data_IF_543414685444
#
_entry.id   IF_543414685444
#
_cell.length_a   1.000
_cell.length_b   1.000
_cell.length_c   1.000
_cell.angle_alpha   90.00
_cell.angle_beta   90.00
_cell.angle_gamma   90.00
#
_symmetry.space_group_name_H-M   'P 1'
#
loop_
_entity.id
_entity.type
_entity.pdbx_description
1 polymer ?
#
# COMPACT_ATOMS: atom_id res chain seq x y z
N UNK A 1 -27.96 4.73 7.70
CA UNK A 1 -27.16 4.24 6.37
C UNK A 1 -25.66 5.14 6.91
N UNK A 2 -24.81 4.08 7.95
CA UNK A 2 -23.48 4.38 8.20
C UNK A 2 -21.99 4.16 8.00
N UNK A 3 -22.09 3.26 7.07
CA UNK A 3 -21.59 3.10 5.53
C UNK A 3 -20.99 4.03 5.03
N UNK A 4 -22.62 4.79 4.42
CA UNK A 4 -22.39 6.19 3.33
C UNK A 4 -21.92 7.01 4.39
N UNK A 5 -21.88 7.56 5.03
CA UNK A 5 -21.54 8.38 6.00
C UNK A 5 -19.91 8.29 6.27
N UNK A 6 -19.73 7.24 6.60
CA UNK A 6 -18.00 7.12 6.78
C UNK A 6 -17.42 7.26 5.78
N UNK A 7 -18.26 6.74 4.16
CA UNK A 7 -17.41 6.81 3.36
C UNK A 7 -16.91 8.57 3.10
N UNK A 8 -18.39 9.29 3.01
CA UNK A 8 -18.51 10.45 2.36
C UNK A 8 -16.70 11.70 3.32
N UNK A 9 -16.57 10.79 4.38
CA UNK A 9 -15.70 11.38 4.88
C UNK A 9 -14.20 11.28 5.35
N UNK A 10 -14.14 9.71 4.59
CA UNK A 10 -12.56 9.32 4.57
C UNK A 10 -12.32 8.85 2.96
N UNK A 11 -11.24 9.85 2.48
CA UNK A 11 -10.51 9.53 0.82
C UNK A 11 -10.24 8.20 1.30
N UNK A 12 -9.14 7.38 2.04
CA UNK A 12 -8.54 6.54 2.14
C UNK A 12 -9.59 5.13 1.88
N UNK A 13 -10.64 5.10 2.74
CA UNK A 13 -11.60 3.61 2.65
C UNK A 13 -12.28 4.19 1.30
N UNK A 14 -12.53 5.26 0.77
CA UNK A 14 -13.36 5.18 -0.68
C UNK A 14 -12.02 4.59 -1.75
N UNK A 15 -10.75 4.97 -1.68
CA UNK A 15 -9.52 4.21 -2.45
C UNK A 15 -10.05 2.91 -2.18
N UNK A 16 -9.51 2.44 -1.39
CA UNK A 16 -9.81 0.65 -0.82
C UNK A 16 -11.05 0.52 -1.88
N UNK A 17 -12.02 0.53 -1.04
CA UNK A 17 -13.45 0.32 -1.57
C UNK A 17 -13.37 0.67 -3.27
N UNK A 18 -13.08 1.28 -3.98
CA UNK A 18 -12.87 1.16 -5.17
C UNK A 18 -12.38 -0.10 -6.18
N UNK A 19 -11.61 -0.90 -5.38
CA UNK A 19 -11.26 -2.10 -5.52
C UNK A 19 -12.63 -3.17 -5.72
N UNK A 20 -12.62 -4.08 -7.38
CA UNK A 20 -13.63 -5.27 -6.88
C UNK A 20 -13.36 -6.28 -5.93
N UNK A 21 -13.92 -6.78 -5.66
CA UNK A 21 -13.81 -7.85 -4.77
C UNK A 21 -13.01 -9.07 -4.77
N UNK A 22 -13.26 -9.39 -6.56
CA UNK A 22 -12.08 -9.90 -7.14
C UNK A 22 -11.10 -9.76 -6.97
N UNK A 23 -10.41 -8.73 -7.08
CA UNK A 23 -9.29 -7.29 -6.53
C UNK A 23 -8.85 -7.02 -5.77
N UNK A 24 -9.27 -7.89 -4.28
CA UNK A 24 -9.13 -7.50 -2.90
C UNK A 24 -8.71 -8.79 -2.23
N UNK A 25 -9.48 -9.97 -3.31
CA UNK A 25 -9.18 -11.53 -2.86
C UNK A 25 -8.16 -11.64 -3.83
N UNK A 26 -7.81 -11.46 -4.86
CA UNK A 26 -6.58 -11.52 -5.69
C UNK A 26 -5.23 -12.05 -4.86
N UNK A 27 -4.79 -13.01 -4.96
CA UNK A 27 -3.11 -13.75 -4.31
C UNK A 27 -2.37 -13.47 -5.10
N UNK A 28 -2.37 -13.83 -6.63
CA UNK A 28 -1.35 -13.70 -7.50
C UNK A 28 -0.16 -14.45 -7.33
N UNK A 29 -0.36 -15.67 -7.07
CA UNK A 29 0.78 -15.78 -5.90
C UNK A 29 2.21 -14.92 -5.97
N UNK A 30 1.49 -14.21 -5.73
CA UNK A 30 2.76 -12.94 -4.46
C UNK A 30 2.27 -12.71 -3.03
N UNK A 31 0.82 -12.79 -2.54
CA UNK A 31 0.53 -12.24 -1.48
C UNK A 31 0.07 -13.52 -0.49
N UNK A 32 0.41 -13.86 0.74
CA UNK A 32 -0.12 -14.62 1.92
C UNK A 32 -1.49 -14.62 2.27
N UNK A 33 -2.24 -15.51 2.34
CA UNK A 33 -3.92 -15.36 2.57
C UNK A 33 -4.19 -14.99 3.93
N UNK A 34 -3.28 -14.55 5.08
CA UNK A 34 -3.20 -13.21 6.08
C UNK A 34 -2.75 -11.73 5.10
N UNK A 35 -2.02 -11.84 4.07
CA UNK A 35 -2.55 -10.24 3.53
C UNK A 35 -3.69 -10.14 2.50
N UNK A 36 -4.06 -10.87 2.12
CA UNK A 36 -4.99 -10.51 1.36
C UNK A 36 -6.59 -10.60 2.39
N UNK A 37 -6.30 -11.45 3.64
CA UNK A 37 -7.40 -10.96 4.83
C UNK A 37 -7.34 -10.20 5.45
N UNK A 38 -5.89 -8.96 5.53
CA UNK A 38 -6.46 -7.76 6.10
C UNK A 38 -6.19 -7.03 5.31
N UNK A 39 -6.45 -7.27 3.64
CA UNK A 39 -6.25 -6.13 2.93
C UNK A 39 -8.17 -6.12 2.41
N UNK A 40 -8.77 -7.26 2.85
CA UNK A 40 -10.21 -7.53 2.34
C UNK A 40 -10.99 -6.51 3.85
N UNK A 41 -10.17 -6.85 4.93
CA UNK A 41 -10.81 -6.62 6.45
C UNK A 41 -10.99 -4.44 6.42
N UNK A 42 -9.63 -4.28 5.89
CA UNK A 42 -9.36 -2.82 5.35
C UNK A 42 -10.12 -2.46 4.71
N UNK A 43 -10.66 -2.43 3.76
CA UNK A 43 -11.82 -2.34 2.80
C UNK A 43 -12.81 -1.86 3.19
N UNK A 44 -13.44 -2.94 4.10
CA UNK A 44 -14.68 -3.08 4.42
C UNK A 44 -14.74 -2.77 5.82
N UNK A 45 -13.61 -2.07 6.73
CA UNK A 45 -13.22 -1.28 7.68
C UNK A 45 -13.60 -2.43 8.96
N UNK A 46 -13.70 -4.19 8.95
CA UNK A 46 -13.31 -4.89 9.85
C UNK A 46 -12.57 -5.59 10.68
N UNK A 47 -10.99 -4.57 10.77
CA UNK A 47 -10.33 -4.41 11.13
C UNK A 47 -10.78 -4.39 13.05
N UNK A 48 -10.91 -5.35 14.17
CA UNK A 48 -10.68 -4.84 14.96
C UNK A 48 -9.64 -4.53 15.69
N UNK A 49 -10.19 -3.08 16.44
CA UNK A 49 -9.28 -2.15 17.21
C UNK A 49 -9.35 -2.09 18.31
N UNK A 50 -10.45 -3.32 19.17
CA UNK A 50 -10.65 -3.43 20.47
C UNK A 50 -9.31 -4.50 20.97
N UNK A 51 -9.16 -4.19 22.44
CA UNK A 51 -7.76 -4.94 23.21
C UNK A 51 -8.30 -4.54 24.34
N UNK A 52 -7.58 -5.45 24.95
CA UNK A 52 -7.90 -5.63 26.70
C UNK A 52 -7.31 -4.45 27.35
N UNK A 53 -7.57 -3.72 28.40
CA UNK A 53 -6.73 -2.45 29.04
C UNK A 53 -6.98 -0.83 27.99
N UNK A 54 -7.75 -1.13 27.00
CA UNK A 54 -7.96 0.25 26.13
C UNK A 54 -8.69 1.15 26.54
N UNK A 55 -8.06 2.25 26.89
CA UNK A 55 -8.83 3.46 27.35
C UNK A 55 -9.59 4.37 26.45
N UNK A 56 -10.48 4.74 26.62
CA UNK A 56 -11.81 5.54 25.44
C UNK A 56 -10.38 6.81 24.91
N UNK A 57 -9.72 7.61 25.43
CA UNK A 57 -9.57 8.36 24.85
C UNK A 57 -7.65 8.08 24.48
N UNK A 58 -7.43 6.32 24.50
CA UNK A 58 -6.01 5.61 24.02
C UNK A 58 -5.80 6.62 22.57
N UNK A 59 -5.21 7.54 21.96
CA UNK A 59 -4.62 7.55 20.86
C UNK A 59 -3.44 6.89 20.45
N UNK A 60 -2.77 6.97 19.32
CA UNK A 60 -2.09 5.85 18.64
C UNK A 60 -1.34 5.57 19.52
N UNK A 61 -0.93 4.34 19.71
CA UNK A 61 0.58 3.57 20.51
C UNK A 61 1.42 3.10 19.73
N UNK A 62 1.74 3.98 18.30
CA UNK A 62 2.88 3.46 17.70
C UNK A 62 3.78 4.66 17.48
N UNK A 63 3.09 5.79 17.60
CA UNK A 63 3.77 7.25 17.97
C UNK A 63 3.25 8.32 19.20
N UNK A 64 4.40 8.22 19.51
CA UNK A 64 4.16 9.62 21.06
C UNK A 64 3.10 10.78 20.52
N UNK A 65 3.63 11.32 19.56
CA UNK A 65 3.23 12.21 18.17
C UNK A 65 2.13 12.31 17.90
N UNK A 66 1.29 11.01 18.16
CA UNK A 66 0.20 10.48 17.89
C UNK A 66 -0.78 10.41 18.54
N UNK A 67 -0.02 10.68 20.21
CA UNK A 67 -1.13 10.35 21.59
C UNK A 67 -2.36 10.94 21.43
N UNK A 68 -2.61 12.22 21.09
CA UNK A 68 -3.58 13.02 20.62
C UNK A 68 -4.76 12.73 19.56
N UNK A 69 -4.67 12.25 18.84
CA UNK A 69 -5.28 11.58 18.01
C UNK A 69 -5.85 9.73 17.79
N UNK A 70 -7.39 9.83 17.56
CA UNK A 70 -7.95 8.44 18.07
C UNK A 70 -7.27 7.49 17.09
N UNK A 71 -7.13 6.57 17.66
CA UNK A 71 -6.56 5.11 16.68
C UNK A 71 -7.56 4.71 15.86
N UNK A 72 -7.61 5.06 14.71
CA UNK A 72 -8.71 4.71 13.56
C UNK A 72 -7.93 3.40 12.43
N UNK A 73 -8.35 3.02 11.54
CA UNK A 73 -7.92 1.91 10.79
C UNK A 73 -7.14 2.65 9.76
N UNK A 74 -8.22 4.16 9.42
CA UNK A 74 -6.95 4.80 8.48
C UNK A 74 -5.80 5.59 9.07
N UNK A 75 -6.17 5.80 10.42
CA UNK A 75 -4.70 6.26 11.60
C UNK A 75 -3.56 5.24 11.32
N UNK A 76 -3.80 4.09 11.65
CA UNK A 76 -2.20 3.02 11.09
C UNK A 76 -2.22 3.13 9.95
N UNK A 77 -2.64 2.93 9.04
CA UNK A 77 -2.43 2.93 7.57
C UNK A 77 -2.03 3.63 6.52
N UNK A 78 -2.37 4.93 7.41
CA UNK A 78 -2.11 6.28 6.44
C UNK A 78 -1.76 7.45 7.38
N UNK A 79 -2.46 8.12 8.12
CA UNK A 79 -1.89 9.07 8.71
C UNK A 79 -1.33 9.15 10.16
N UNK A 80 -0.58 7.81 10.41
CA UNK A 80 0.38 7.81 10.99
C UNK A 80 1.53 8.11 10.71
N UNK A 81 2.47 9.05 11.40
CA UNK A 81 4.12 9.12 11.21
C UNK A 81 4.36 8.26 10.74
N UNK A 82 4.94 6.90 11.13
CA UNK A 82 5.15 5.69 10.92
C UNK A 82 4.92 5.22 9.07
N UNK A 83 3.66 5.16 9.17
CA UNK A 83 2.86 4.78 8.15
C UNK A 83 3.16 5.58 6.70
N UNK A 84 3.18 6.84 6.96
CA UNK A 84 4.00 8.52 6.32
C UNK A 84 5.23 8.34 6.28
N UNK A 85 5.82 7.86 6.84
CA UNK A 85 7.60 7.21 6.43
C UNK A 85 7.56 6.78 5.21
N UNK A 86 7.07 4.94 5.72
CA UNK A 86 6.90 4.33 4.84
C UNK A 86 6.45 4.51 3.14
N UNK A 87 5.34 5.28 3.10
CA UNK A 87 4.85 5.93 2.11
C UNK A 87 5.22 6.73 1.05
N UNK A 88 6.19 7.56 2.23
CA UNK A 88 7.06 9.02 1.33
C UNK A 88 8.18 8.32 0.72
N UNK A 89 8.82 7.03 1.26
CA UNK A 89 10.45 6.22 1.34
C UNK A 89 9.85 5.81 -0.35
N UNK A 90 8.37 5.03 -0.14
CA UNK A 90 7.92 4.34 -1.17
C UNK A 90 7.96 5.07 -2.84
N UNK A 91 7.23 6.05 -2.17
CA UNK A 91 6.99 7.28 -3.51
C UNK A 91 8.07 7.54 -4.18
N UNK A 92 9.03 8.39 -3.15
CA UNK A 92 10.48 8.72 -3.08
C UNK A 92 11.16 7.87 -4.02
N UNK A 93 10.92 6.68 -4.27
CA UNK A 93 11.63 5.54 -4.98
C UNK A 93 11.06 5.30 -6.15
N UNK A 94 9.91 5.44 -6.11
CA UNK A 94 9.01 5.14 -7.10
C UNK A 94 8.87 6.46 -8.08
N UNK A 95 8.85 7.46 -7.88
CA UNK A 95 8.99 9.04 -8.72
C UNK A 95 11.16 9.54 -8.88
N UNK A 96 11.60 9.31 -8.19
CA UNK A 96 13.40 9.28 -8.19
C UNK A 96 13.42 11.09 -8.04
N UNK A 97 12.20 11.49 -7.28
CA UNK A 97 12.64 12.29 -6.70
C UNK A 97 12.17 12.76 -5.40
N UNK A 98 12.46 13.87 -4.15
CA UNK A 98 12.01 14.03 -2.79
C UNK A 98 10.61 14.01 -2.97
N UNK A 99 9.80 13.62 -1.68
CA UNK A 99 8.39 14.03 -1.83
C UNK A 99 7.97 14.85 -0.52
N UNK A 100 7.30 15.70 -0.87
CA UNK A 100 6.82 16.84 0.35
C UNK A 100 5.18 16.15 0.88
N UNK A 101 4.89 17.48 1.57
CA UNK A 101 3.34 16.85 2.44
C UNK A 101 2.33 17.11 1.07
N UNK A 102 2.96 18.22 0.38
CA UNK A 102 1.82 18.10 -0.86
C UNK A 102 1.66 17.04 -1.89
N UNK A 103 2.88 16.53 -2.22
CA UNK A 103 2.86 15.28 -3.37
C UNK A 103 2.14 13.75 -2.35
N UNK A 104 2.18 13.67 -1.02
CA UNK A 104 1.27 12.93 -0.13
C UNK A 104 -0.20 12.73 -0.82
N UNK A 105 -0.28 14.22 -0.92
CA UNK A 105 -1.93 14.71 -0.44
C UNK A 105 -2.51 14.03 -2.16
N UNK A 106 -1.52 14.57 -3.18
CA UNK A 106 -1.94 14.23 -4.41
C UNK A 106 -1.77 12.76 -5.02
N UNK A 107 -0.89 12.02 -4.48
CA UNK A 107 -0.88 10.70 -4.45
C UNK A 107 -1.60 9.78 -3.70
N UNK A 108 -2.26 10.10 -3.10
CA UNK A 108 -3.06 9.26 -1.20
C UNK A 108 -4.18 8.61 -2.33
N UNK A 109 -4.69 8.59 -3.58
CA UNK A 109 -5.80 8.05 -4.15
C UNK A 109 -5.22 6.58 -4.38
N UNK A 110 -3.35 6.73 -5.27
CA UNK A 110 -2.63 5.65 -5.70
C UNK A 110 -2.36 4.76 -4.80
N UNK A 111 -2.26 4.99 -3.64
CA UNK A 111 -1.71 4.07 -2.58
C UNK A 111 -3.12 3.43 -2.17
N UNK A 112 -4.02 4.16 -1.95
CA UNK A 112 -5.67 3.80 -1.08
C UNK A 112 -6.10 2.71 -2.07
N UNK A 113 -6.12 2.54 -3.17
CA UNK A 113 -6.35 2.04 -4.39
C UNK A 113 -5.81 0.90 -5.05
N UNK A 114 -4.11 1.01 -4.55
CA UNK A 114 -3.26 -0.19 -4.90
C UNK A 114 -3.61 0.05 -6.64
N UNK A 115 -2.96 0.83 -7.07
CA UNK A 115 -2.97 1.03 -8.12
C UNK A 115 -1.64 1.64 -8.50
N UNK A 116 -0.70 1.70 -9.02
CA UNK A 116 0.55 2.43 -9.42
C UNK A 116 0.49 3.63 -9.76
N UNK A 117 1.01 5.22 -9.50
CA UNK A 117 0.98 6.11 -10.03
C UNK A 117 2.21 6.13 -11.59
N UNK A 118 2.36 7.17 -12.07
CA UNK A 118 3.32 7.41 -13.32
C UNK A 118 4.63 6.90 -12.23
N UNK A 119 5.25 6.38 -13.70
CA UNK A 119 6.70 5.76 -13.32
C UNK A 119 7.24 6.90 -13.65
N UNK A 120 8.33 7.65 -12.81
CA UNK A 120 9.13 9.29 -12.38
C UNK A 120 10.67 8.63 -13.87
N UNK A 121 10.83 9.75 -14.30
CA UNK A 121 11.72 10.05 -15.14
C UNK A 121 13.07 8.89 -14.72
N UNK A 122 13.44 9.22 -13.91
CA UNK A 122 14.70 8.41 -13.16
C UNK A 122 14.47 6.64 -13.14
N UNK A 123 13.56 6.29 -12.67
CA UNK A 123 13.08 5.21 -12.54
C UNK A 123 13.06 4.22 -13.74
N UNK A 124 12.36 5.40 -15.25
CA UNK A 124 12.17 4.79 -16.60
C UNK A 124 13.79 4.63 -17.19
N UNK A 125 14.57 5.86 -17.03
CA UNK A 125 15.76 5.61 -17.35
C UNK A 125 16.62 4.72 -17.03
N UNK A 126 16.51 4.22 -15.26
CA UNK A 126 17.30 3.08 -14.73
C UNK A 126 16.66 1.73 -15.47
N UNK A 127 15.41 1.53 -15.81
CA UNK A 127 14.58 0.29 -16.55
C UNK A 127 15.56 0.48 -17.72
N UNK A 128 15.75 1.61 -18.69
CA UNK A 128 15.83 1.30 -19.58
C UNK A 128 17.24 1.04 -20.00
N UNK A 129 18.24 1.84 -18.87
CA UNK A 129 19.63 1.28 -18.75
C UNK A 129 20.04 -0.28 -18.90
N UNK A 130 19.41 -1.21 -17.64
CA UNK A 130 19.64 -2.40 -17.09
C UNK A 130 18.73 -3.47 -18.36
N UNK A 131 17.66 -2.85 -18.33
CA UNK A 131 16.63 -4.28 -19.33
C UNK A 131 16.54 -3.62 -20.66
N UNK A 132 16.46 -2.66 -21.18
CA UNK A 132 16.51 -2.26 -22.56
C UNK A 132 14.81 -0.89 -22.88
N UNK A 133 14.31 -0.94 -23.84
CA UNK A 133 13.66 -0.19 -24.20
C UNK A 133 12.21 -1.28 -24.38
N UNK A 134 11.95 -1.65 -23.30
CA UNK A 134 10.30 -2.52 -23.57
C UNK A 134 9.06 -1.64 -22.34
N UNK A 135 8.98 -0.76 -22.78
CA UNK A 135 7.96 0.01 -21.47
C UNK A 135 6.76 -0.68 -21.21
N UNK A 136 6.03 -1.22 -22.60
CA UNK A 136 4.50 -1.39 -22.18
C UNK A 136 4.59 -3.14 -21.27
N UNK A 137 5.87 -3.70 -21.40
CA UNK A 137 6.18 -4.92 -20.38
C UNK A 137 6.57 -4.62 -18.94
N UNK A 138 7.38 -3.53 -18.99
CA UNK A 138 7.63 -2.96 -17.99
C UNK A 138 6.65 -2.43 -16.93
N UNK A 139 5.39 -1.66 -17.14
CA UNK A 139 4.48 -1.37 -16.95
C UNK A 139 3.53 -2.35 -16.07
N UNK A 140 3.72 -3.23 -16.95
CA UNK A 140 2.24 -4.44 -16.16
C UNK A 140 3.11 -5.17 -15.13
N UNK A 141 4.44 -5.03 -15.16
CA UNK A 141 5.13 -5.81 -14.08
C UNK A 141 5.23 -4.59 -12.69
N UNK A 142 5.25 -3.47 -13.45
CA UNK A 142 5.59 -2.48 -12.32
C UNK A 142 3.93 -2.30 -11.34
N UNK A 143 3.20 -2.39 -12.40
CA UNK A 143 2.04 -2.14 -11.61
C UNK A 143 1.65 -3.79 -10.86
N UNK A 144 2.05 -4.62 -10.96
CA UNK A 144 2.12 -6.09 -9.78
C UNK A 144 2.99 -5.66 -8.87
N UNK A 145 4.18 -5.17 -9.06
CA UNK A 145 5.36 -4.74 -8.29
C UNK A 145 4.47 -3.71 -6.92
N UNK A 146 3.92 -2.77 -7.52
CA UNK A 146 3.34 -1.46 -6.52
C UNK A 146 2.31 -2.23 -5.87
N UNK A 147 1.26 -2.74 -6.83
CA UNK A 147 0.38 -3.61 -6.14
C UNK A 147 0.48 -4.41 -5.02
N UNK A 148 1.99 -5.24 -5.09
CA UNK A 148 2.06 -6.13 -4.01
C UNK A 148 2.63 -5.21 -2.78
N UNK A 149 3.19 -4.13 -3.03
CA UNK A 149 4.01 -3.52 -1.94
C UNK A 149 2.70 -2.81 -0.84
N UNK A 150 1.71 -1.69 -2.01
CA UNK A 150 1.22 -1.33 -0.62
C UNK A 150 0.37 -2.66 -0.11
N UNK A 151 0.08 -3.89 -0.98
CA UNK A 151 -0.53 -4.76 -0.42
C UNK A 151 0.12 -5.85 1.07
N UNK A 152 1.32 -6.26 1.00
CA UNK A 152 2.45 -5.88 1.92
C UNK A 152 2.63 -5.02 3.05
N UNK A 153 2.79 -3.85 2.73
CA UNK A 153 2.70 -3.01 3.92
C UNK A 153 1.17 -2.96 4.45
N UNK A 154 0.17 -2.77 3.99
CA UNK A 154 -0.82 -3.02 4.63
C UNK A 154 -1.28 -3.61 5.70
N UNK A 155 -0.70 -5.28 5.38
CA UNK A 155 -0.32 -6.53 6.54
C UNK A 155 0.68 -6.03 7.84
N UNK A 156 1.58 -5.27 7.37
CA UNK A 156 2.78 -5.48 7.74
C UNK A 156 2.74 -3.56 9.12
N UNK A 157 1.90 -3.20 8.62
CA UNK A 157 1.29 -1.89 9.38
C UNK A 157 0.52 -2.17 10.24
N UNK A 158 -0.63 -3.22 10.28
CA UNK A 158 -1.48 -4.06 11.24
C UNK A 158 -0.83 -5.07 12.09
N UNK A 159 0.14 -5.25 11.83
CA UNK A 159 1.09 -6.66 12.33
C UNK A 159 1.90 -6.24 13.04
N UNK A 160 2.46 -4.93 12.92
CA UNK A 160 3.45 -4.18 13.72
C UNK A 160 2.78 -3.35 14.90
N UNK A 161 1.29 -2.75 14.43
CA UNK A 161 0.05 -2.19 15.49
C UNK A 161 0.08 -3.73 16.49
N UNK A 162 -0.32 -4.61 15.71
CA UNK A 162 -0.73 -5.64 16.70
C UNK A 162 0.46 -5.97 18.34
N UNK A 163 2.01 -6.28 17.10
CA UNK A 163 2.86 -6.62 18.49
C UNK A 163 3.49 -5.30 19.51
N UNK A 164 3.12 -4.17 18.77
CA UNK A 164 3.13 -3.08 20.32
C UNK A 164 1.62 -3.05 21.49
N UNK A 165 0.93 -3.47 20.95
CA UNK A 165 -0.50 -3.89 21.66
C UNK A 165 -0.86 -4.92 22.44
N UNK A 166 -0.54 -6.19 21.41
CA UNK A 166 -0.86 -7.63 22.41
C UNK A 166 0.63 -7.82 23.08
N UNK A 167 1.67 -7.60 22.57
CA UNK A 167 2.99 -8.22 22.76
C UNK A 167 4.17 -6.96 24.00
N UNK A 168 3.58 -5.87 23.57
CA UNK A 168 4.07 -4.30 24.41
C UNK A 168 5.47 -4.00 23.83
N UNK A 169 6.18 -4.39 22.79
CA UNK A 169 7.07 -4.38 21.67
C UNK A 169 7.14 -2.91 21.34
N UNK A 170 8.37 -2.29 21.61
CA UNK A 170 9.01 -1.04 21.25
C UNK A 170 9.54 -0.70 19.88
N UNK A 171 9.40 -0.25 19.50
CA UNK A 171 9.77 -0.18 17.61
C UNK A 171 10.10 1.22 18.07
N UNK A 172 11.56 1.70 17.24
CA UNK A 172 11.40 2.89 16.94
C UNK A 172 11.44 3.49 15.81
N UNK A 173 11.13 4.28 14.99
CA UNK A 173 10.76 5.02 13.93
C UNK A 173 11.44 3.97 12.63
N UNK A 174 13.13 4.38 12.82
CA UNK A 174 13.57 3.86 11.69
C UNK A 174 13.46 2.54 11.37
N UNK A 175 13.14 1.84 12.84
CA UNK A 175 13.34 0.21 12.79
C UNK A 175 12.10 -0.21 12.32
N UNK A 176 10.78 0.71 11.83
CA UNK A 176 10.01 0.35 11.85
C UNK A 176 9.68 0.49 10.12
N UNK A 177 10.08 1.67 9.55
CA UNK A 177 10.01 1.97 8.31
C UNK A 177 11.29 0.41 7.80
N UNK A 178 12.40 0.45 8.46
CA UNK A 178 13.17 -0.56 7.80
C UNK A 178 12.45 -2.16 7.84
N UNK A 179 11.74 -2.06 9.28
CA UNK A 179 10.93 -3.43 9.38
C UNK A 179 10.26 -3.74 7.98
N UNK A 180 9.24 -2.96 7.45
CA UNK A 180 8.34 -2.70 6.78
C UNK A 180 9.11 -3.06 5.52
N UNK A 181 9.96 -2.00 5.12
CA UNK A 181 10.79 -2.02 3.59
C UNK A 181 11.47 -3.01 3.11
N UNK A 182 11.84 -4.22 4.19
CA UNK A 182 12.65 -5.15 4.13
C UNK A 182 12.16 -5.81 4.17
N UNK A 183 10.79 -6.47 4.36
CA UNK A 183 9.55 -7.04 4.34
C UNK A 183 9.14 -7.43 2.77
N UNK A 184 8.88 -6.14 2.82
CA UNK A 184 8.20 -6.02 1.32
C UNK A 184 9.27 -6.33 0.35
N UNK A 185 10.60 -6.21 0.11
CA UNK A 185 11.96 -6.72 -0.91
C UNK A 185 11.60 -8.06 -0.57
N UNK A 186 12.21 -8.43 0.32
CA UNK A 186 12.37 -9.73 0.35
C UNK A 186 11.17 -11.10 0.09
N UNK A 187 9.83 -10.22 0.65
CA UNK A 187 8.60 -11.31 -0.06
C UNK A 187 8.95 -11.20 -1.74
N UNK A 188 9.44 -10.06 -2.43
CA UNK A 188 9.22 -10.06 -3.34
C UNK A 188 10.40 -10.26 -4.45
N UNK A 189 11.20 -10.08 -3.92
CA UNK A 189 12.61 -11.25 -4.49
C UNK A 189 12.75 -12.54 -4.17
N UNK A 190 11.84 -13.57 -3.44
CA UNK A 190 11.36 -14.38 -2.95
C UNK A 190 10.41 -15.11 -4.37
N UNK A 191 9.12 -14.51 -4.40
CA UNK A 191 8.24 -14.45 -5.19
C UNK A 191 9.39 -14.04 -6.78
N UNK A 192 9.87 -13.30 -7.39
CA UNK A 192 10.51 -13.17 -8.68
C UNK A 192 11.60 -14.80 -8.58
N UNK A 193 12.07 -14.73 -7.68
CA UNK A 193 13.04 -16.11 -7.52
C UNK A 193 11.91 -17.00 -7.72
N UNK A 194 11.08 -17.35 -6.92
CA UNK A 194 10.73 -18.57 -7.17
C UNK A 194 10.03 -18.75 -8.58
N UNK A 195 9.45 -18.03 -9.30
CA UNK A 195 8.67 -17.51 -10.43
C UNK A 195 9.46 -17.75 -11.46
N UNK A 196 11.02 -17.36 -11.52
CA UNK A 196 11.69 -17.50 -12.40
C UNK A 196 12.43 -18.60 -12.66
N UNK A 197 12.15 -19.61 -11.66
CA UNK A 197 12.74 -20.96 -11.61
C UNK A 197 11.39 -22.09 -11.97
N UNK A 198 10.47 -21.08 -12.02
CA UNK A 198 9.07 -22.17 -12.47
C UNK A 198 9.00 -22.22 -14.52
N UNK A 199 8.72 -22.95 -14.84
CA UNK A 199 8.51 -22.82 -16.34
C UNK A 199 7.12 -22.02 -16.89
N UNK A 200 5.92 -22.31 -15.98
CA UNK A 200 5.38 -22.46 -16.51
C UNK A 200 4.85 -20.13 -16.51
N UNK A 201 5.67 -19.94 -15.04
CA UNK A 201 5.88 -18.34 -14.67
C UNK A 201 7.24 -17.37 -14.61
N UNK A 202 8.47 -18.69 -15.63
CA UNK A 202 9.42 -18.01 -15.60
C UNK A 202 9.92 -16.64 -16.26
N UNK A 203 9.14 -16.39 -17.13
CA UNK A 203 8.75 -14.58 -17.76
C UNK A 203 8.21 -13.64 -16.71
N UNK A 204 7.31 -14.15 -15.93
CA UNK A 204 6.81 -13.14 -14.84
C UNK A 204 7.75 -12.76 -13.88
N UNK A 205 8.84 -14.16 -13.51
CA UNK A 205 9.44 -13.49 -12.46
C UNK A 205 10.70 -13.08 -12.81
N UNK A 206 11.01 -13.14 -13.71
CA UNK A 206 12.18 -12.04 -14.39
C UNK A 206 11.64 -10.43 -14.58
N UNK A 207 10.73 -10.37 -15.22
CA UNK A 207 9.76 -9.42 -14.89
C UNK A 207 9.36 -8.55 -13.39
N UNK A 208 9.53 -9.51 -12.26
CA UNK A 208 9.40 -9.08 -11.29
C UNK A 208 10.71 -8.31 -10.56
N UNK A 209 12.06 -8.79 -11.01
CA UNK A 209 13.44 -8.07 -11.15
C UNK A 209 13.84 -6.73 -11.23
N UNK A 210 12.71 -6.27 -11.50
CA UNK A 210 12.55 -4.85 -11.61
C UNK A 210 12.40 -3.99 -10.71
N UNK A 211 12.15 -5.07 -9.48
CA UNK A 211 12.21 -4.25 -8.06
C UNK A 211 13.96 -4.00 -7.62
N UNK A 212 14.68 -4.68 -8.30
CA UNK A 212 16.15 -4.38 -8.00
C UNK A 212 16.43 -2.90 -8.25
N UNK A 213 15.73 -2.29 -9.33
CA UNK A 213 15.82 -0.73 -9.54
C UNK A 213 15.33 0.11 -8.25
N UNK A 214 14.30 -0.34 -7.69
CA UNK A 214 13.57 0.69 -6.65
C UNK A 214 14.67 0.29 -5.31
N UNK A 215 15.66 -0.62 -5.06
CA UNK A 215 16.59 -0.66 -4.07
C UNK A 215 17.98 0.59 -4.37
N UNK A 216 18.45 0.41 -5.29
CA UNK A 216 19.50 1.21 -5.67
C UNK A 216 19.39 2.35 -5.50
N UNK A 217 18.16 3.23 -5.41
CA UNK A 217 17.75 4.69 -5.78
C UNK A 217 18.58 5.92 -4.63
N UNK A 218 18.51 5.08 -3.12
CA UNK A 218 18.62 6.16 -2.14
C UNK A 218 19.81 7.33 -2.05
N UNK A 219 20.57 7.54 -3.36
CA UNK A 219 21.34 8.64 -3.46
C UNK A 219 20.85 9.38 -4.35
N UNK A 220 19.98 9.17 -5.72
CA UNK A 220 19.66 10.16 -6.32
C UNK A 220 19.22 11.18 -6.77
N UNK A 221 17.71 11.37 -5.65
CA UNK A 221 17.08 12.24 -5.90
C UNK A 221 17.20 13.42 -6.11
N UNK A 222 16.73 13.94 -7.46
CA UNK A 222 16.67 15.74 -7.76
C UNK A 222 15.00 16.17 -7.20
N UNK A 223 15.50 17.61 -7.20
CA UNK A 223 14.74 18.37 -7.27
C UNK A 223 13.86 18.73 -8.71
N UNK A 224 12.91 17.82 -9.07
CA UNK A 224 11.99 17.87 -10.46
C UNK A 224 10.72 18.85 -10.67
N UNK A 225 10.18 19.61 -11.63
CA UNK A 225 9.65 20.01 -11.95
C UNK A 225 8.66 19.02 -12.87
N UNK A 226 8.46 17.99 -12.39
CA UNK A 226 7.37 16.98 -13.06
C UNK A 226 5.80 17.20 -13.17
N UNK A 227 5.14 17.23 -13.94
CA UNK A 227 4.14 17.74 -14.63
C UNK A 227 2.98 16.78 -13.86
N UNK A 228 2.50 17.15 -13.03
CA UNK A 228 1.29 16.72 -11.96
C UNK A 228 0.19 15.65 -12.61
N UNK A 229 0.79 14.42 -11.57
CA UNK A 229 0.00 13.20 -12.59
C UNK A 229 -1.55 13.45 -12.69
N UNK A 230 -1.83 12.93 -13.55
CA UNK A 230 -3.54 12.44 -13.68
C UNK A 230 -4.35 12.06 -12.40
N UNK A 231 -5.72 12.60 -12.50
CA UNK A 231 -6.30 12.38 -11.20
C UNK A 231 -6.31 10.18 -11.34
N UNK A 232 -6.40 9.99 -9.99
CA UNK A 232 -6.70 8.12 -10.49
C UNK A 232 -7.65 7.69 -11.24
N UNK A 233 -7.47 6.80 -11.91
CA UNK A 233 -8.69 6.36 -13.01
C UNK A 233 -10.15 5.83 -11.86
N UNK A 234 -9.94 5.31 -11.47
CA UNK A 234 -11.46 5.03 -10.44
C UNK A 234 -12.00 6.23 -9.71
N UNK A 235 -11.37 7.66 -9.80
CA UNK A 235 -11.94 8.35 -8.97
C UNK A 235 -12.88 9.12 -10.00
N UNK A 236 -13.20 8.84 -11.30
CA UNK A 236 -14.25 9.12 -12.22
C UNK A 236 -15.06 7.96 -12.42
N UNK A 237 -15.41 6.69 -11.40
CA UNK A 237 -16.45 5.55 -11.52
C UNK A 237 -17.51 6.07 -10.84
N UNK A 238 -18.49 6.52 -10.71
CA UNK A 238 -19.67 7.03 -9.56
C UNK A 238 -20.52 5.72 -9.70
N UNK A 239 -20.12 4.38 -8.93
CA UNK A 239 -20.64 3.48 -8.09
C UNK A 239 -19.35 2.72 -7.56
N UNK A 240 -19.31 2.55 -6.36
CA UNK A 240 -18.04 1.30 -6.05
C UNK A 240 -18.47 -0.08 -5.93
N UNK A 241 -18.00 -1.04 -6.60
CA UNK A 241 -18.30 -2.34 -6.51
C UNK A 241 -18.59 -3.24 -5.45
N UNK A 242 -17.71 -3.55 -4.79
CA UNK A 242 -17.85 -3.43 -3.47
C UNK A 242 -18.81 -3.39 -2.44
N UNK A 243 -19.24 -1.68 -2.09
CA UNK A 243 -20.11 -1.64 -1.50
C UNK A 243 -21.65 -2.07 -2.24
N UNK A 244 -21.86 -2.59 -3.78
CA UNK A 244 -23.38 -2.62 -3.89
C UNK A 244 -23.13 -4.41 -3.44
N UNK A 245 -22.13 -5.13 -3.61
CA UNK A 245 -22.04 -6.24 -2.95
C UNK A 245 -22.05 -6.40 -1.76
N UNK A 246 -21.59 -5.62 -0.54
CA UNK A 246 -22.15 -5.85 0.77
C UNK A 246 -23.28 -5.61 1.07
N UNK A 247 -24.14 -4.57 0.48
CA UNK A 247 -25.52 -4.05 0.41
C UNK A 247 -26.12 -5.44 0.28
N UNK A 248 -26.10 -5.88 -0.96
CA UNK A 248 -26.82 -7.39 -1.45
C UNK A 248 -26.53 -8.53 -0.56
N UNK A 249 -25.35 -8.75 -0.21
CA UNK A 249 -25.03 -9.74 1.62
C UNK A 249 -25.66 -9.26 2.30
N UNK A 250 -25.65 -8.18 2.54
CA UNK A 250 -26.54 -7.91 4.48
C UNK A 250 -27.87 -7.93 4.10
N UNK A 251 -28.62 -7.56 2.92
CA UNK A 251 -30.06 -7.87 2.49
C UNK A 251 -30.39 -9.02 2.20
N UNK A 252 -29.49 -10.37 2.20
CA UNK A 252 -29.49 -11.49 1.70
C UNK A 252 -29.48 -11.93 3.21
N UNK A 253 -29.05 -11.70 3.78
CA UNK A 253 -28.61 -12.35 5.57
C UNK A 253 -29.51 -11.48 6.83
N UNK A 254 -30.03 -10.46 6.50
CA UNK A 254 -30.80 -10.45 7.37
C UNK A 254 -32.59 -10.33 7.07
#
# INVERSE_FOLDING_TARGET
DKWRRRQEADPWTRGQQSQKPKQLWAHKNVLTDYQVWVTYRLATQQLNLYYDGRQRDDGCLLDEHCHQRPETITHIVWTCQRAQAYWRTLLQHWLGREICSEDMTMYHGYFSARVAPPVGNLLRRRLTMLYGGRDTEYEVALRRIWWAFCSIAYAMLWELRNQVVHDQKKWTRPQHLDAIWTGCFRQLSAVASKESKTPSTRIQGWKSRLIDCLTSMEGEASSSDEPQPPPPPWLCKQEMVLLKRLRLYQEANN
#
